data_IF_642716254381
#
_entry.id   IF_642716254381
#
_cell.length_a   1.000
_cell.length_b   1.000
_cell.length_c   1.000
_cell.angle_alpha   90.00
_cell.angle_beta   90.00
_cell.angle_gamma   90.00
#
_symmetry.space_group_name_H-M   'P 1'
#
loop_
_entity.id
_entity.type
_entity.pdbx_description
1 polymer ?
#
# COMPACT_ATOMS: atom_id res chain seq x y z
N UNK A 1 -3.59 6.89 18.11
CA UNK A 1 -2.64 6.19 18.93
C UNK A 1 -1.85 7.25 19.85
N UNK A 2 -1.98 7.14 20.97
CA UNK A 2 -0.44 7.48 21.86
C UNK A 2 0.62 6.88 21.90
N UNK A 3 1.78 7.71 22.46
CA UNK A 3 3.04 6.67 22.88
C UNK A 3 2.92 5.80 23.38
N UNK A 4 2.21 6.06 24.57
CA UNK A 4 2.16 4.95 25.43
C UNK A 4 1.06 3.54 24.78
N UNK A 5 0.13 3.70 24.19
CA UNK A 5 -0.57 2.68 23.07
C UNK A 5 0.65 1.80 22.26
N UNK A 6 1.31 2.81 21.34
CA UNK A 6 2.31 1.95 20.51
C UNK A 6 3.28 1.32 21.57
N UNK A 7 3.31 1.79 22.44
CA UNK A 7 4.63 0.84 23.28
C UNK A 7 3.89 -0.01 23.88
N UNK A 8 3.15 -0.42 24.30
CA UNK A 8 2.06 -1.61 24.32
C UNK A 8 1.92 -2.54 23.52
N UNK A 9 1.89 -2.24 22.15
CA UNK A 9 1.73 -2.83 21.56
C UNK A 9 2.73 -3.54 21.14
N UNK A 10 4.40 -3.02 20.89
CA UNK A 10 5.42 -3.62 20.92
C UNK A 10 6.04 -4.12 22.12
N UNK A 11 5.56 -3.90 23.21
CA UNK A 11 5.63 -4.78 24.24
C UNK A 11 4.99 -6.65 24.08
N UNK A 12 3.55 -6.56 23.64
CA UNK A 12 2.67 -7.48 23.22
C UNK A 12 3.75 -8.35 22.23
N UNK A 13 4.23 -7.85 21.13
CA UNK A 13 4.90 -8.68 20.07
C UNK A 13 6.41 -9.17 20.48
N UNK A 14 6.63 -8.85 21.47
CA UNK A 14 8.26 -9.61 22.21
C UNK A 14 7.38 -10.83 23.38
N UNK A 15 6.50 -11.22 23.29
CA UNK A 15 5.93 -12.30 23.78
C UNK A 15 5.17 -13.18 22.60
N UNK A 16 5.79 -12.96 21.55
CA UNK A 16 5.16 -13.84 20.38
C UNK A 16 6.09 -15.02 20.04
N UNK A 17 5.79 -16.12 19.18
CA UNK A 17 6.82 -16.82 18.98
C UNK A 17 7.57 -16.10 17.80
N UNK A 18 9.04 -16.36 18.34
CA UNK A 18 10.14 -15.93 17.05
C UNK A 18 9.97 -15.49 15.82
N UNK A 19 9.25 -16.43 14.55
CA UNK A 19 9.17 -15.94 13.54
C UNK A 19 7.87 -15.15 13.09
N UNK A 20 7.32 -15.03 14.36
CA UNK A 20 6.07 -13.29 13.99
C UNK A 20 6.64 -11.91 14.46
N UNK A 21 7.80 -12.51 15.61
CA UNK A 21 8.55 -11.52 15.77
C UNK A 21 9.41 -10.90 14.70
N UNK A 22 10.12 -11.54 13.86
CA UNK A 22 11.19 -11.43 12.43
C UNK A 22 9.94 -10.93 11.73
N UNK A 23 8.82 -11.07 11.34
CA UNK A 23 7.69 -10.35 10.93
C UNK A 23 7.85 -9.11 10.95
N UNK A 24 7.29 -8.96 12.24
CA UNK A 24 7.00 -8.19 12.82
C UNK A 24 8.09 -6.75 12.33
N UNK A 25 9.84 -6.80 12.57
CA UNK A 25 10.60 -5.89 13.01
C UNK A 25 10.50 -5.92 11.72
N UNK A 26 10.83 -6.79 10.50
CA UNK A 26 11.11 -6.71 9.28
C UNK A 26 10.06 -5.54 8.62
N UNK A 27 8.55 -5.62 9.09
CA UNK A 27 7.59 -4.34 8.84
C UNK A 27 7.84 -3.00 9.27
N UNK A 28 8.35 -2.86 10.93
CA UNK A 28 8.78 -1.60 10.97
C UNK A 28 10.11 -1.30 10.40
N UNK A 29 11.19 -2.29 10.17
CA UNK A 29 12.55 -1.66 9.55
C UNK A 29 12.05 -1.12 7.97
N UNK A 30 11.00 -1.89 7.69
CA UNK A 30 10.43 -1.36 6.02
C UNK A 30 9.83 0.10 5.86
N UNK A 31 9.39 0.31 7.36
CA UNK A 31 8.86 1.51 7.13
C UNK A 31 9.83 2.57 7.48
N UNK A 32 10.46 2.43 8.55
CA UNK A 32 11.61 3.11 8.68
C UNK A 32 12.67 3.71 7.72
N UNK A 33 13.06 2.56 6.67
CA UNK A 33 13.44 3.09 5.33
C UNK A 33 13.10 3.30 4.16
N UNK A 34 11.33 3.71 4.69
CA UNK A 34 10.59 4.63 3.42
C UNK A 34 10.65 5.82 4.54
N UNK A 35 10.70 6.24 5.16
CA UNK A 35 11.25 7.67 6.35
C UNK A 35 12.13 8.07 5.56
N UNK A 36 11.80 9.15 4.28
CA UNK A 36 12.17 9.92 3.23
C UNK A 36 11.79 9.60 2.06
N UNK A 37 11.15 8.52 1.60
CA UNK A 37 11.06 7.92 0.24
C UNK A 37 9.64 8.42 0.18
N UNK A 38 8.79 9.53 0.41
CA UNK A 38 7.77 9.82 -0.13
C UNK A 38 7.54 9.25 -1.70
N UNK A 39 7.34 8.47 -1.69
CA UNK A 39 6.47 8.13 -3.43
C UNK A 39 6.41 9.63 -4.04
N UNK A 40 7.02 10.44 -5.08
CA UNK A 40 6.68 11.84 -5.86
C UNK A 40 6.57 11.09 -6.96
N UNK A 41 5.19 11.14 -7.55
CA UNK A 41 5.26 10.70 -9.13
C UNK A 41 5.81 12.03 -9.65
N UNK A 42 6.61 11.74 -10.76
CA UNK A 42 6.92 12.46 -11.77
C UNK A 42 5.51 13.51 -12.35
N UNK A 43 5.67 14.42 -13.36
CA UNK A 43 4.80 15.02 -13.58
C UNK A 43 3.55 14.47 -14.34
N UNK A 44 4.41 13.63 -14.95
CA UNK A 44 3.43 12.40 -16.46
C UNK A 44 2.69 11.49 -15.62
N UNK A 45 3.23 10.64 -14.55
CA UNK A 45 2.71 9.90 -13.46
C UNK A 45 1.32 10.74 -12.95
N UNK A 46 2.15 11.93 -12.61
CA UNK A 46 0.85 12.97 -11.41
C UNK A 46 -0.18 13.23 -12.46
N UNK A 47 -0.40 13.50 -13.95
CA UNK A 47 -1.18 14.26 -14.82
C UNK A 47 -2.23 12.66 -14.96
N UNK A 48 -1.35 11.61 -15.29
CA UNK A 48 -2.33 10.26 -15.18
C UNK A 48 -2.81 10.07 -14.27
N UNK A 49 -2.64 10.06 -12.89
CA UNK A 49 -3.17 10.11 -11.87
C UNK A 49 -4.37 10.78 -11.91
N UNK A 50 -4.39 12.12 -12.12
CA UNK A 50 -5.62 13.50 -12.33
C UNK A 50 -6.06 12.86 -13.19
N UNK A 51 -6.26 12.43 -14.23
CA UNK A 51 -7.14 12.04 -15.67
C UNK A 51 -7.87 10.89 -15.02
N UNK A 52 -7.44 10.05 -14.32
CA UNK A 52 -7.95 8.73 -14.14
C UNK A 52 -8.97 9.11 -12.83
N UNK A 53 -8.53 9.93 -12.03
CA UNK A 53 -9.90 10.73 -11.05
C UNK A 53 -11.01 11.02 -11.81
N UNK A 54 -10.68 12.04 -12.81
CA UNK A 54 -11.37 13.24 -13.51
C UNK A 54 -12.53 11.95 -14.57
N UNK A 55 -12.08 10.57 -15.20
CA UNK A 55 -12.70 9.79 -15.59
C UNK A 55 -13.58 9.10 -14.81
N UNK A 56 -12.97 8.72 -13.97
CA UNK A 56 -13.90 8.04 -12.68
C UNK A 56 -15.19 8.54 -11.97
N UNK A 57 -15.13 10.35 -11.77
CA UNK A 57 -15.70 11.42 -11.43
C UNK A 57 -17.03 11.38 -12.98
N UNK A 58 -16.41 11.24 -13.90
CA UNK A 58 -17.44 11.13 -15.10
C UNK A 58 -17.82 9.77 -15.24
N UNK A 59 -17.81 8.84 -14.68
CA UNK A 59 -18.34 7.72 -14.84
C UNK A 59 -17.79 6.42 -15.86
N UNK A 60 -16.83 7.37 -16.23
CA UNK A 60 -15.61 6.47 -17.87
C UNK A 60 -14.82 5.26 -16.59
N UNK A 61 -15.28 4.98 -15.50
CA UNK A 61 -14.19 4.06 -15.12
C UNK A 61 -15.01 2.51 -15.34
N UNK A 62 -14.11 1.82 -15.97
CA UNK A 62 -14.32 0.04 -16.59
C UNK A 62 -14.95 -0.78 -15.23
N UNK A 63 -15.80 -1.55 -15.72
CA UNK A 63 -16.25 -2.77 -14.57
C UNK A 63 -15.06 -3.77 -14.43
N UNK A 64 -15.35 -4.22 -13.05
CA UNK A 64 -13.89 -5.48 -12.60
C UNK A 64 -14.54 -6.46 -13.75
N UNK A 65 -15.32 -6.27 -14.30
CA UNK A 65 -15.80 -7.62 -15.33
C UNK A 65 -15.09 -7.43 -16.56
N UNK A 66 -14.94 -6.43 -16.53
CA UNK A 66 -14.29 -6.23 -18.02
C UNK A 66 -12.38 -6.15 -17.79
N UNK A 67 -12.10 -5.57 -16.25
CA UNK A 67 -10.72 -5.82 -16.17
C UNK A 67 -10.38 -7.19 -16.36
N UNK A 68 -11.28 -8.29 -15.06
CA UNK A 68 -11.37 -9.16 -15.60
C UNK A 68 -10.94 -10.14 -16.71
N UNK A 69 -12.10 -10.33 -17.68
CA UNK A 69 -11.57 -10.40 -18.86
C UNK A 69 -10.43 -10.00 -20.13
N UNK A 70 -9.61 -8.84 -19.78
CA UNK A 70 -8.73 -8.27 -20.17
C UNK A 70 -7.43 -8.97 -19.88
N UNK A 71 -7.68 -9.03 -18.16
CA UNK A 71 -6.31 -9.70 -18.00
C UNK A 71 -6.55 -11.59 -18.08
N UNK A 72 -7.75 -12.22 -18.61
CA UNK A 72 -7.82 -13.17 -18.76
C UNK A 72 -7.41 -13.57 -20.56
N UNK A 73 -7.80 -12.29 -21.55
CA UNK A 73 -7.19 -12.37 -22.76
C UNK A 73 -5.28 -12.00 -22.91
N UNK A 74 -4.83 -11.20 -21.96
CA UNK A 74 -3.22 -11.12 -22.17
C UNK A 74 -2.63 -12.05 -21.01
N UNK A 75 -3.03 -13.16 -20.01
CA UNK A 75 -2.62 -14.10 -19.26
C UNK A 75 -1.84 -14.72 -20.24
N UNK A 76 -0.50 -14.88 -20.06
CA UNK A 76 0.49 -16.13 -20.37
C UNK A 76 0.07 -16.62 -18.62
#
# INVERSE_FOLDING_TARGET
>A
MTEDQVKEVIERVLTWPRERQEDAAQMLLALEAREGELYRPDDDEWAAIQEGVAQAKRGEAVSAGEIAALFKQHGS
#
